data_IF_529252907317
#
_entry.id   IF_529252907317
#
_cell.length_a   1.000
_cell.length_b   1.000
_cell.length_c   1.000
_cell.angle_alpha   90.00
_cell.angle_beta   90.00
_cell.angle_gamma   90.00
#
_symmetry.space_group_name_H-M   'P 1'
#
loop_
_entity.id
_entity.type
_entity.pdbx_description
1 polymer ?
#
# COMPACT_ATOMS: atom_id res chain seq x y z
N UNK A 1 -6.18 0.46 -23.71
CA UNK A 1 -5.67 1.46 -23.47
C UNK A 1 -5.31 1.46 -22.00
N UNK A 2 -3.84 1.62 -22.29
CA UNK A 2 -3.34 1.43 -20.86
C UNK A 2 -3.59 3.44 -20.49
N UNK A 3 -4.49 2.86 -19.46
CA UNK A 3 -4.48 4.76 -19.04
C UNK A 3 -3.38 5.09 -18.08
N UNK A 4 -3.16 6.63 -18.91
CA UNK A 4 -2.06 7.82 -18.58
C UNK A 4 -1.82 7.62 -17.20
N UNK A 5 -0.97 7.19 -15.92
CA UNK A 5 -1.16 7.30 -14.72
C UNK A 5 -0.82 8.65 -14.27
N UNK A 6 -1.66 8.96 -13.24
CA UNK A 6 -1.14 10.26 -12.49
C UNK A 6 -0.85 10.43 -11.65
N UNK A 7 0.84 10.70 -12.02
CA UNK A 7 1.49 10.98 -10.66
C UNK A 7 1.34 12.58 -10.37
N UNK A 8 1.15 11.87 -8.58
CA UNK A 8 1.06 13.39 -7.98
C UNK A 8 1.91 13.76 -7.45
N UNK A 9 2.92 12.76 -6.37
CA UNK A 9 4.10 13.42 -5.77
C UNK A 9 5.00 12.16 -5.42
N UNK A 10 6.35 12.66 -5.24
CA UNK A 10 7.38 11.49 -5.37
C UNK A 10 8.10 11.70 -3.73
N UNK A 11 7.70 10.36 -3.01
CA UNK A 11 8.32 9.92 -1.87
C UNK A 11 9.75 10.62 -1.86
N UNK A 12 10.38 10.18 -2.49
CA UNK A 12 11.97 10.56 -2.00
C UNK A 12 12.16 11.98 -2.43
N UNK A 13 11.81 12.65 -3.59
CA UNK A 13 12.15 13.63 -3.93
C UNK A 13 11.72 14.80 -3.02
N UNK A 14 10.45 14.90 -2.70
CA UNK A 14 9.88 15.47 -1.56
C UNK A 14 8.47 14.98 -0.71
N UNK A 15 9.07 14.31 0.66
CA UNK A 15 8.37 13.71 1.75
C UNK A 15 7.14 14.35 1.90
N UNK A 16 7.20 15.91 2.21
CA UNK A 16 6.38 16.70 2.94
C UNK A 16 5.52 16.48 1.80
N UNK A 17 5.24 17.29 0.66
CA UNK A 17 4.65 17.52 -0.55
C UNK A 17 4.17 15.81 -0.94
N UNK A 18 4.31 14.74 -0.95
CA UNK A 18 4.05 13.69 -0.76
C UNK A 18 3.16 13.05 0.44
N UNK A 19 3.73 13.63 1.79
CA UNK A 19 2.57 13.71 2.37
C UNK A 19 1.58 13.86 2.47
N UNK A 20 1.59 15.47 2.37
CA UNK A 20 0.43 16.61 2.21
C UNK A 20 -0.69 15.47 1.09
N UNK A 21 0.12 15.11 0.12
CA UNK A 21 -0.69 15.10 -1.23
C UNK A 21 -1.76 13.75 -0.76
N UNK A 22 -1.14 12.97 0.02
CA UNK A 22 -1.94 11.67 0.41
C UNK A 22 -3.34 12.30 1.54
N UNK A 23 -3.03 13.35 2.12
CA UNK A 23 -4.50 13.82 3.03
C UNK A 23 -5.59 14.33 1.96
N UNK A 24 -5.09 14.72 0.69
CA UNK A 24 -6.52 14.92 -0.51
C UNK A 24 -6.88 13.76 -0.97
N UNK A 25 -6.58 12.51 -0.57
CA UNK A 25 -7.60 11.35 -1.08
C UNK A 25 -7.58 10.33 0.18
N UNK A 26 -7.99 8.70 -0.22
CA UNK A 26 -7.55 7.58 0.35
C UNK A 26 -6.58 6.69 -0.46
N UNK A 27 -5.90 6.36 0.34
CA UNK A 27 -5.23 5.53 0.06
C UNK A 27 -5.40 3.92 0.29
N UNK A 28 -4.90 3.49 -0.56
CA UNK A 28 -4.56 1.43 -0.49
C UNK A 28 -4.84 1.01 1.21
N UNK A 29 -3.89 1.68 1.32
CA UNK A 29 -3.95 1.13 3.64
C UNK A 29 -5.00 1.74 4.05
N UNK A 30 -5.60 2.88 4.31
CA UNK A 30 -6.55 3.50 4.81
C UNK A 30 -7.54 2.44 4.19
N UNK A 31 -8.20 2.14 3.09
CA UNK A 31 -9.16 1.33 2.22
C UNK A 31 -9.27 0.11 3.04
N UNK A 32 -8.20 -0.53 2.48
CA UNK A 32 -7.90 -2.18 3.29
C UNK A 32 -8.35 -2.25 5.02
N UNK A 33 -7.43 -1.16 5.81
CA UNK A 33 -8.06 -0.76 6.98
C UNK A 33 -9.33 -0.87 7.62
N UNK A 34 -10.05 0.04 7.01
CA UNK A 34 -11.67 0.16 7.07
C UNK A 34 -11.92 -0.65 5.87
N UNK A 35 -12.17 -1.57 5.79
CA UNK A 35 -12.67 -2.68 4.95
C UNK A 35 -13.43 -3.23 6.35
N UNK A 36 -13.42 -2.98 7.75
CA UNK A 36 -14.03 -3.81 8.81
C UNK A 36 -14.51 -2.99 9.95
N UNK A 37 -15.63 -3.14 10.44
CA UNK A 37 -16.19 -2.19 11.24
C UNK A 37 -15.14 -1.68 12.23
N UNK A 38 -14.22 -2.40 12.64
CA UNK A 38 -13.34 -1.89 13.58
C UNK A 38 -12.14 -1.33 12.77
N UNK A 39 -11.68 -1.43 11.95
CA UNK A 39 -10.80 -0.91 11.14
C UNK A 39 -10.95 0.12 11.06
N UNK A 40 -12.75 0.93 10.38
CA UNK A 40 -13.11 2.27 10.14
C UNK A 40 -13.20 3.07 11.28
N UNK A 41 -13.38 2.28 12.25
CA UNK A 41 -13.92 3.46 13.30
C UNK A 41 -12.52 3.73 13.94
N UNK A 42 -11.57 3.12 13.87
CA UNK A 42 -10.25 3.28 14.32
C UNK A 42 -9.60 4.29 13.46
N UNK A 43 -9.64 3.60 12.25
CA UNK A 43 -8.97 5.05 11.19
C UNK A 43 -9.94 6.28 11.27
N UNK A 44 -10.88 6.82 11.52
CA UNK A 44 -11.82 7.41 11.86
C UNK A 44 -11.66 8.62 13.02
N UNK A 45 -11.40 7.65 13.95
CA UNK A 45 -10.73 8.28 15.30
C UNK A 45 -9.26 8.38 14.96
N UNK A 46 -8.62 8.28 14.25
CA UNK A 46 -7.20 8.58 14.14
C UNK A 46 -6.92 9.52 13.58
N UNK A 47 -8.17 10.38 12.43
CA UNK A 47 -7.98 11.49 11.73
C UNK A 47 -8.19 12.55 12.69
N UNK A 48 -8.92 12.40 13.65
CA UNK A 48 -9.18 13.56 14.80
C UNK A 48 -8.03 13.16 15.66
N UNK A 49 -7.22 12.55 16.08
CA UNK A 49 -6.52 12.05 17.46
C UNK A 49 -5.00 10.99 16.40
N UNK A 50 -3.89 11.78 15.73
CA UNK A 50 -3.37 10.97 14.92
C UNK A 50 -1.96 10.25 15.78
N UNK A 51 -2.20 8.92 15.71
CA UNK A 51 -0.96 8.23 16.83
C UNK A 51 0.30 9.19 16.60
N UNK A 52 0.81 9.00 17.75
CA UNK A 52 2.34 9.47 18.08
C UNK A 52 3.10 8.78 16.68
N UNK A 53 4.36 9.08 16.15
CA UNK A 53 5.25 8.07 15.23
C UNK A 53 5.54 7.26 16.08
N UNK A 54 5.57 6.19 15.87
CA UNK A 54 5.90 4.85 16.66
C UNK A 54 6.92 3.65 15.82
N UNK A 55 8.26 3.57 16.14
CA UNK A 55 9.04 2.65 15.08
C UNK A 55 8.97 1.51 15.88
N UNK A 56 9.39 0.43 15.28
CA UNK A 56 9.32 -1.11 15.99
C UNK A 56 9.87 -2.05 15.15
N UNK A 57 11.31 -2.87 15.76
CA UNK A 57 12.23 -3.73 14.91
C UNK A 57 11.43 -4.21 13.75
N UNK A 58 9.66 -4.45 13.91
CA UNK A 58 9.42 -5.18 12.29
C UNK A 58 9.22 -4.18 11.44
N UNK A 59 8.97 -2.90 11.49
CA UNK A 59 8.80 -1.73 10.82
C UNK A 59 10.75 -1.50 10.01
N UNK A 60 11.47 -1.44 11.21
CA UNK A 60 12.69 -1.49 10.60
C UNK A 60 13.16 -2.54 9.73
N UNK A 61 12.75 -3.53 10.27
CA UNK A 61 13.53 -4.54 9.19
C UNK A 61 12.32 -4.78 7.82
N UNK A 62 11.68 -4.32 7.95
CA UNK A 62 10.42 -4.30 6.74
C UNK A 62 11.26 -3.18 5.71
N UNK A 63 11.71 -1.90 6.03
CA UNK A 63 12.61 -1.16 5.42
C UNK A 63 14.38 -1.84 5.01
N UNK A 64 14.32 -2.50 5.99
CA UNK A 64 15.70 -3.25 5.21
C UNK A 64 15.60 -4.05 4.25
N UNK A 65 14.35 -4.63 4.36
CA UNK A 65 14.50 -5.76 3.52
C UNK A 65 13.88 -5.34 2.37
N UNK A 66 12.82 -4.13 2.06
CA UNK A 66 12.52 -4.01 0.87
C UNK A 66 13.42 -3.72 0.01
N UNK A 67 14.39 -2.33 -0.11
CA UNK A 67 15.10 -2.74 -1.21
C UNK A 67 16.52 -4.07 -1.71
N UNK A 68 16.70 -4.81 -0.99
CA UNK A 68 17.08 -6.25 -1.50
C UNK A 68 15.83 -6.51 -2.26
N UNK A 69 14.38 -7.20 -1.63
CA UNK A 69 13.45 -7.66 -2.49
C UNK A 69 12.68 -6.38 -3.90
N UNK A 70 13.37 -5.48 -3.66
CA UNK A 70 12.87 -4.79 -4.97
C UNK A 70 13.78 -4.65 -5.90
N UNK A 71 15.50 -4.70 -6.15
CA UNK A 71 16.13 -5.52 -6.72
C UNK A 71 16.04 -6.86 -7.43
N UNK A 72 15.92 -7.51 -6.63
CA UNK A 72 15.06 -9.02 -6.79
C UNK A 72 14.12 -9.05 -7.61
N UNK A 73 12.96 -7.98 -7.45
CA UNK A 73 11.96 -8.15 -8.12
C UNK A 73 12.30 -7.27 -9.93
N UNK A 74 13.16 -6.50 -10.08
CA UNK A 74 13.35 -5.77 -10.86
C UNK A 74 14.45 -7.05 -11.86
N UNK A 75 14.81 -7.45 -11.57
CA UNK A 75 15.80 -8.57 -12.17
C UNK A 75 14.85 -9.94 -12.36
N UNK A 76 14.10 -10.27 -11.94
CA UNK A 76 13.25 -11.63 -11.96
C UNK A 76 12.07 -10.92 -12.76
N UNK A 77 11.09 -9.91 -12.40
CA UNK A 77 9.99 -9.97 -13.39
C UNK A 77 10.01 -7.98 -14.21
N UNK A 78 10.91 -7.81 -14.11
CA UNK A 78 11.00 -6.38 -14.51
C UNK A 78 10.47 -5.11 -13.83
N UNK A 79 10.02 -5.62 -12.68
CA UNK A 79 9.59 -4.48 -11.78
C UNK A 79 9.80 -3.69 -11.20
N UNK A 80 10.31 -2.28 -11.08
CA UNK A 80 11.32 -1.11 -10.80
C UNK A 80 10.72 -0.58 -9.66
N UNK A 81 11.77 0.21 -8.31
CA UNK A 81 10.72 0.43 -7.61
C UNK A 81 10.28 1.40 -7.63
N UNK A 82 9.26 1.82 -6.81
CA UNK A 82 8.32 2.94 -7.15
C UNK A 82 7.81 3.75 -5.70
N UNK A 83 8.04 5.14 -5.86
CA UNK A 83 7.42 6.06 -4.87
C UNK A 83 6.81 6.81 -5.52
N UNK A 84 6.22 7.12 -6.54
CA UNK A 84 5.50 7.53 -7.02
C UNK A 84 3.88 7.28 -6.20
N UNK A 85 3.38 8.37 -5.65
CA UNK A 85 1.73 8.30 -5.33
C UNK A 85 0.98 8.62 -6.99
N UNK A 86 0.12 7.92 -7.07
CA UNK A 86 -0.74 7.42 -8.39
C UNK A 86 -1.92 8.09 -8.23
N UNK A 87 -2.77 8.34 -8.78
CA UNK A 87 -4.09 8.20 -8.57
C UNK A 87 -4.77 7.74 -10.24
N UNK A 88 -6.37 7.33 -9.45
CA UNK A 88 -6.83 7.17 -10.28
C UNK A 88 -7.46 8.38 -11.23
N UNK A 89 -8.50 8.21 -12.38
CA UNK A 89 -9.30 9.29 -12.68
C UNK A 89 -10.50 10.12 -11.88
N UNK A 90 -10.87 9.55 -10.96
CA UNK A 90 -11.38 10.27 -9.52
C UNK A 90 -10.10 10.23 -8.73
N UNK A 91 -9.40 11.64 -8.83
CA UNK A 91 -8.37 11.86 -8.04
C UNK A 91 -7.76 11.80 -6.63
N UNK A 92 -9.24 11.53 -5.96
CA UNK A 92 -9.11 11.11 -4.46
C UNK A 92 -8.89 9.48 -4.30
N UNK A 93 -8.94 8.80 -5.13
CA UNK A 93 -8.37 7.62 -5.47
C UNK A 93 -6.90 7.38 -5.17
N UNK A 94 -6.04 7.07 -4.32
CA UNK A 94 -4.57 7.42 -4.42
C UNK A 94 -3.76 5.38 -4.26
N UNK A 95 -2.87 5.61 -4.87
CA UNK A 95 -1.70 4.59 -4.21
C UNK A 95 -0.98 4.71 -4.53
N UNK A 96 0.03 4.08 -3.31
CA UNK A 96 1.73 3.84 -3.73
C UNK A 96 1.81 2.35 -3.60
N UNK A 97 2.13 1.53 -5.17
CA UNK A 97 2.63 0.84 -4.98
C UNK A 97 4.24 0.33 -4.86
N UNK A 98 4.63 -1.01 -4.25
CA UNK A 98 5.95 -0.87 -3.73
C UNK A 98 7.14 -0.34 -5.13
N UNK A 99 6.40 -1.22 -6.40
CA UNK A 99 6.91 -1.40 -7.01
C UNK A 99 6.04 -1.01 -8.72
N UNK A 100 6.54 -0.78 -9.65
CA UNK A 100 5.76 -0.64 -11.53
C UNK A 100 6.77 -1.19 -12.35
N UNK A 101 6.27 -1.53 -13.22
CA UNK A 101 6.82 -2.39 -14.39
C UNK A 101 7.36 -0.60 -15.60
N UNK A 102 8.06 -1.30 -16.63
CA UNK A 102 8.01 0.49 -17.26
C UNK A 102 6.60 0.73 -18.32
N UNK A 103 6.13 -0.47 -18.61
CA UNK A 103 4.91 -0.53 -19.60
C UNK A 103 3.38 -0.04 -18.66
N UNK A 104 3.91 -0.03 -16.93
CA UNK A 104 2.59 0.32 -15.79
C UNK A 104 1.79 -1.13 -16.03
N UNK A 105 1.99 -1.75 -16.63
CA UNK A 105 0.96 -2.74 -16.76
C UNK A 105 0.71 -3.80 -15.56
N UNK A 106 2.44 -3.98 -14.72
CA UNK A 106 2.02 -4.66 -13.49
C UNK A 106 2.83 -4.18 -12.67
N UNK A 107 2.72 -3.82 -11.33
CA UNK A 107 2.70 -3.72 -9.87
C UNK A 107 2.92 -4.71 -9.01
N UNK A 108 3.84 -4.14 -7.82
CA UNK A 108 4.05 -5.40 -6.51
C UNK A 108 3.84 -4.68 -5.35
N UNK A 109 3.61 -5.41 -4.62
CA UNK A 109 3.37 -4.94 -2.62
C UNK A 109 4.43 -5.92 -1.96
N UNK A 110 4.92 -5.41 -1.45
CA UNK A 110 6.67 -6.06 -0.55
C UNK A 110 5.50 -6.28 0.83
N UNK A 111 6.15 -7.54 1.58
CA UNK A 111 5.71 -7.50 2.80
C UNK A 111 6.91 -8.28 3.48
N UNK A 112 7.02 -8.04 4.90
CA UNK A 112 7.75 -9.06 5.64
C UNK A 112 6.91 -9.74 6.66
N UNK A 113 7.14 -10.77 7.04
CA UNK A 113 6.09 -11.43 8.06
C UNK A 113 6.62 -12.45 8.78
N UNK A 114 6.11 -12.78 9.85
CA UNK A 114 7.09 -13.63 10.94
C UNK A 114 6.26 -15.44 10.85
N UNK A 115 5.49 -15.39 9.44
CA UNK A 115 4.70 -16.60 9.24
C UNK A 115 4.33 -16.67 7.29
N UNK A 116 4.71 -17.85 6.93
CA UNK A 116 4.75 -18.32 5.44
C UNK A 116 3.03 -18.21 5.33
N UNK A 117 3.04 -17.38 4.09
CA UNK A 117 1.35 -17.34 3.95
C UNK A 117 0.90 -18.42 2.81
N UNK A 118 2.07 -19.59 2.47
CA UNK A 118 1.55 -20.30 1.44
C UNK A 118 1.03 -19.66 0.25
N UNK A 119 -0.22 -20.35 -0.14
CA UNK A 119 -1.09 -19.99 -0.68
C UNK A 119 -2.08 -19.21 -0.82
N UNK A 120 -2.45 -18.60 0.62
CA UNK A 120 -3.48 -17.32 0.99
C UNK A 120 -2.88 -16.31 1.39
N UNK A 121 -3.06 -14.69 0.71
CA UNK A 121 -2.62 -13.77 1.24
C UNK A 121 -3.52 -13.66 1.85
N UNK A 122 -3.23 -13.21 3.21
CA UNK A 122 -4.34 -12.52 4.09
C UNK A 122 -5.24 -11.23 3.66
N UNK A 123 -6.52 -11.54 4.47
CA UNK A 123 -7.39 -10.69 3.54
C UNK A 123 -7.12 -9.53 3.37
N UNK A 124 -6.50 -8.47 4.56
CA UNK A 124 -6.04 -7.17 4.45
C UNK A 124 -5.29 -6.57 3.75
N UNK A 125 -3.93 -7.46 3.22
CA UNK A 125 -3.49 -7.16 2.13
C UNK A 125 -3.60 -7.67 1.23
N UNK A 126 -4.44 -8.70 0.79
CA UNK A 126 -5.65 -8.81 -0.38
C UNK A 126 -6.20 -7.66 -0.79
N UNK A 127 -6.93 -6.90 0.32
CA UNK A 127 -7.73 -5.94 -0.24
C UNK A 127 -6.58 -4.80 -0.67
N UNK A 128 -5.42 -4.42 0.15
CA UNK A 128 -4.73 -3.18 0.12
C UNK A 128 -4.38 -3.31 -1.78
N UNK A 129 -3.60 -4.87 -1.94
CA UNK A 129 -3.12 -5.04 -3.66
C UNK A 129 -4.85 -4.94 -4.42
N UNK A 130 -5.78 -4.94 -4.13
CA UNK A 130 -6.98 -5.02 -5.20
C UNK A 130 -7.24 -3.15 -5.27
N UNK A 131 -6.76 -2.95 -4.10
CA UNK A 131 -7.58 -1.49 -4.39
C UNK A 131 -6.13 -0.83 -5.52
N UNK A 132 -4.78 -0.67 -4.94
CA UNK A 132 -3.75 -0.52 -6.15
C UNK A 132 -4.22 -0.88 -7.44
N UNK A 133 -4.57 -1.96 -7.66
CA UNK A 133 -4.81 -2.63 -8.85
C UNK A 133 -5.89 -1.47 -9.49
N UNK A 134 -7.20 -1.15 -8.90
CA UNK A 134 -7.74 -0.20 -9.08
C UNK A 134 -7.18 0.46 -9.81
N UNK A 135 -6.78 1.39 -9.09
CA UNK A 135 -5.87 2.75 -9.04
C UNK A 135 -5.14 2.97 -10.03
N UNK A 136 -4.27 2.03 -9.86
CA UNK A 136 -3.03 2.28 -11.19
C UNK A 136 -3.78 1.48 -12.49
N UNK A 137 -4.94 0.63 -12.39
CA UNK A 137 -5.11 -0.09 -14.03
C UNK A 137 -4.49 -0.89 -14.18
N UNK A 138 -3.65 -1.73 -13.75
CA UNK A 138 -2.71 -2.81 -13.96
C UNK A 138 -2.86 -3.65 -13.79
N UNK A 139 -2.70 -4.85 -14.80
CA UNK A 139 -3.11 -6.13 -15.16
C UNK A 139 -3.15 -6.95 -13.79
N UNK A 140 -2.27 -7.04 -13.31
CA UNK A 140 -1.61 -7.74 -12.06
C UNK A 140 -0.71 -6.98 -11.26
N UNK A 141 -0.83 -8.32 -9.88
CA UNK A 141 0.11 -7.42 -9.08
C UNK A 141 1.08 -8.66 -8.61
N UNK A 142 2.34 -8.68 -8.49
CA UNK A 142 3.35 -9.70 -8.54
C UNK A 142 3.00 -9.24 -6.32
N UNK A 143 2.36 -9.91 -5.85
CA UNK A 143 2.78 -9.92 -4.25
C UNK A 143 3.76 -10.55 -3.58
N UNK A 144 4.76 -9.95 -2.96
CA UNK A 144 6.35 -10.94 -2.56
C UNK A 144 5.90 -10.39 -0.96
N UNK A 145 6.60 -11.44 -0.50
CA UNK A 145 7.08 -11.62 0.60
C UNK A 145 8.60 -12.27 1.21
N UNK A 146 8.83 -11.72 2.36
CA UNK A 146 10.42 -11.98 2.66
C UNK A 146 9.72 -12.54 4.66
N UNK A 147 10.19 -13.55 4.45
CA UNK A 147 10.04 -14.44 5.90
C UNK A 147 10.96 -13.65 7.03
N UNK A 148 10.88 -13.29 8.12
CA UNK A 148 11.04 -12.66 9.15
C UNK A 148 11.44 -13.49 10.58
N UNK A 149 12.40 -13.52 10.47
CA UNK A 149 13.36 -14.54 11.44
C UNK A 149 13.98 -14.33 12.76
N UNK A 150 13.89 -14.50 13.69
CA UNK A 150 14.31 -13.52 14.92
C UNK A 150 15.79 -14.76 15.17
N UNK A 151 17.07 -13.73 15.30
CA UNK A 151 18.03 -14.68 15.91
C UNK A 151 18.09 -14.88 17.29
N UNK A 152 19.19 -15.53 17.88
CA UNK A 152 19.30 -15.42 19.34
C UNK A 152 19.84 -14.51 20.23
N UNK A 153 19.94 -13.41 19.56
CA UNK A 153 20.94 -11.90 19.99
C UNK A 153 19.24 -10.95 19.66
N UNK A 154 17.44 -11.66 19.72
CA UNK A 154 16.91 -10.24 19.41
C UNK A 154 16.89 -9.68 17.96
N UNK A 155 17.61 -9.97 17.33
CA UNK A 155 17.71 -9.57 15.93
C UNK A 155 17.12 -9.64 14.39
N UNK A 156 16.14 -9.56 13.64
CA UNK A 156 15.91 -9.65 12.62
C UNK A 156 16.54 -10.06 11.23
N UNK A 157 16.32 -11.12 10.69
CA UNK A 157 16.85 -11.39 9.49
C UNK A 157 16.36 -12.27 8.63
N UNK A 158 16.45 -12.31 7.51
CA UNK A 158 15.48 -12.91 6.29
C UNK A 158 14.99 -14.73 6.58
N UNK A 159 14.42 -15.42 6.35
CA UNK A 159 14.31 -16.55 7.07
C UNK A 159 14.76 -17.57 5.29
N UNK A 160 14.52 -16.31 4.56
CA UNK A 160 14.58 -17.45 3.41
C UNK A 160 15.92 -16.60 2.43
N UNK A 161 16.58 -17.53 1.24
CA UNK A 161 17.20 -16.86 0.26
C UNK A 161 16.81 -15.53 -0.71
N UNK A 162 15.34 -16.29 -0.80
CA UNK A 162 14.55 -15.57 -1.92
C UNK A 162 13.20 -15.61 -1.74
N UNK A 163 12.61 -14.20 -1.58
CA UNK A 163 11.44 -14.15 -1.37
C UNK A 163 10.33 -15.11 -2.01
N UNK A 164 9.04 -15.17 -1.47
CA UNK A 164 7.93 -15.61 -2.23
C UNK A 164 7.21 -14.75 -3.28
N UNK A 165 6.56 -15.41 -3.95
CA UNK A 165 5.55 -14.28 -4.57
C UNK A 165 4.12 -15.14 -4.92
N UNK A 166 3.01 -14.18 -5.47
CA UNK A 166 1.85 -14.96 -5.88
C UNK A 166 1.58 -13.82 -6.72
N UNK A 167 0.92 -14.00 -7.76
CA UNK A 167 0.52 -13.37 -8.75
C UNK A 167 -1.54 -12.86 -8.37
N UNK A 168 -1.92 -11.70 -8.59
CA UNK A 168 -2.72 -11.40 -7.72
C UNK A 168 -3.53 -10.86 -8.92
N UNK A 169 -4.38 -10.71 -9.84
CA UNK A 169 -5.27 -10.54 -10.33
C UNK A 169 -6.64 -9.46 -9.75
N UNK A 170 -6.95 -8.89 -10.78
CA UNK A 170 -8.12 -7.63 -10.17
C UNK A 170 -9.46 -8.75 -10.26
N UNK A 171 -10.42 -8.40 -8.95
CA UNK A 171 -11.32 -9.24 -8.47
C UNK A 171 -12.47 -7.39 -8.63
N UNK A 172 -13.52 -7.73 -9.49
CA UNK A 172 -14.75 -6.62 -9.71
C UNK A 172 -15.40 -6.74 -8.35
N UNK A 173 -16.19 -7.47 -7.90
CA UNK A 173 -16.43 -7.96 -6.68
C UNK A 173 -15.84 -7.06 -5.25
N UNK A 174 -14.63 -7.06 -5.09
CA UNK A 174 -13.79 -6.89 -4.19
C UNK A 174 -13.48 -5.14 -4.48
N UNK A 175 -13.15 -4.78 -5.32
CA UNK A 175 -12.95 -3.56 -5.90
C UNK A 175 -14.43 -2.78 -6.30
N UNK A 176 -15.53 -3.02 -5.96
CA UNK A 176 -16.89 -2.38 -5.65
C UNK A 176 -16.51 -2.50 -4.41
N UNK A 177 -16.81 -3.04 -3.81
CA UNK A 177 -17.16 -2.69 -2.08
C UNK A 177 -15.62 -1.46 -1.29
N UNK A 178 -14.60 -1.82 -2.38
CA UNK A 178 -13.76 -1.33 -1.73
C UNK A 178 -13.55 0.31 -2.26
N UNK A 179 -14.58 0.86 -3.07
CA UNK A 179 -14.93 2.09 -3.87
C UNK A 179 -15.96 2.48 -2.69
N UNK A 180 -17.07 1.58 -2.72
CA UNK A 180 -17.66 1.89 -1.33
C UNK A 180 -17.49 2.61 0.08
N UNK A 181 -16.32 1.76 0.48
CA UNK A 181 -15.47 2.07 1.80
C UNK A 181 -14.70 3.11 0.95
N UNK A 182 -14.01 3.58 0.47
CA UNK A 182 -13.38 4.87 -0.29
C UNK A 182 -14.32 6.17 0.14
N UNK A 183 -15.45 5.77 -0.66
CA UNK A 183 -16.42 6.54 -1.06
C UNK A 183 -16.67 7.51 0.92
N UNK A 184 -16.80 6.38 1.79
CA UNK A 184 -17.64 6.64 2.58
C UNK A 184 -16.39 7.61 4.31
N UNK A 185 -15.00 7.05 3.55
CA UNK A 185 -13.86 7.65 4.29
C UNK A 185 -13.99 8.78 3.84
N UNK A 186 -13.82 8.98 2.49
CA UNK A 186 -13.44 10.50 1.81
C UNK A 186 -14.79 11.42 2.23
N UNK A 187 -15.95 11.61 2.52
CA UNK A 187 -17.19 11.88 3.03
C UNK A 187 -16.10 12.12 4.90
N UNK A 188 -16.21 12.05 5.28
CA UNK A 188 -15.81 11.70 6.79
C UNK A 188 -14.78 12.64 6.83
N UNK A 189 -13.67 12.18 6.21
CA UNK A 189 -12.40 13.20 5.96
C UNK A 189 -12.57 14.60 5.79
N UNK A 190 -13.28 14.52 4.87
CA UNK A 190 -13.87 16.14 4.14
C UNK A 190 -14.41 16.77 5.49
N UNK A 191 -15.71 16.32 6.41
CA UNK A 191 -16.31 17.01 6.94
C UNK A 191 -14.87 17.39 8.40
N UNK A 192 -14.23 16.39 8.65
CA UNK A 192 -13.28 16.73 9.53
C UNK A 192 -12.31 17.65 9.41
N UNK A 193 -12.06 17.38 8.00
CA UNK A 193 -10.48 18.78 7.59
C UNK A 193 -11.77 20.00 7.56
N UNK A 194 -12.72 20.11 6.89
CA UNK A 194 -13.72 21.57 7.32
C UNK A 194 -13.82 22.17 8.45
N UNK A 195 -14.02 21.44 9.40
CA UNK A 195 -14.15 21.85 10.62
C UNK A 195 -12.49 22.23 11.11
N UNK A 196 -11.41 22.07 11.11
CA UNK A 196 -10.29 22.62 11.52
C UNK A 196 -9.83 23.65 10.36
N UNK A 197 -10.52 23.69 9.08
CA UNK A 197 -10.19 25.32 8.65
C UNK A 197 -11.10 26.17 9.01
N UNK A 198 -12.16 26.10 9.58
CA UNK A 198 -12.53 27.13 10.75
C UNK A 198 -12.82 27.68 12.00
N UNK A 199 -11.18 27.31 12.30
CA UNK A 199 -10.58 28.05 13.50
C UNK A 199 -8.98 29.08 13.39
#
# INVERSE_FOLDING_TARGET
MIQAHRFKAHKALNFDSWAEARTHGVTATEVANASTPAGFRNLVDSYGNPPEPYDNPYMAFGRKTEGPVSEWLKERFGIFPNEWLISHDNPIYMATPDGLSLDHTVISEIKTTGKDFGDKIPIGYRRQVQWQLYVTGAAYCVFTWMLRVETRTGEFQPGWIEPKTIKVLPSRDTIEGLIDVANRLWDIKQELLGKNGEK
#
